data_IF_103456126269
#
_entry.id   IF_103456126269
#
_cell.length_a   1.000
_cell.length_b   1.000
_cell.length_c   1.000
_cell.angle_alpha   90.00
_cell.angle_beta   90.00
_cell.angle_gamma   90.00
#
_symmetry.space_group_name_H-M   'P 1'
#
loop_
_entity.id
_entity.type
_entity.pdbx_description
1 polymer ?
#
# COMPACT_ATOMS: atom_id res chain seq x y z
N UNK A 1 29.32 21.27 -1.71
CA UNK A 1 28.41 21.87 -2.33
C UNK A 1 27.15 20.89 -2.08
N UNK A 2 26.33 21.18 -0.97
CA UNK A 2 25.32 20.45 -0.99
C UNK A 2 24.33 20.81 -2.28
N UNK A 3 23.67 20.45 -3.03
CA UNK A 3 22.56 20.67 -3.87
C UNK A 3 21.71 21.14 -3.33
N UNK A 4 21.76 23.04 -3.28
CA UNK A 4 20.22 23.55 -2.96
C UNK A 4 19.15 23.53 -3.42
N UNK A 5 17.91 23.78 -3.04
CA UNK A 5 16.86 23.72 -3.02
C UNK A 5 16.65 24.17 -5.00
N UNK A 6 17.72 24.70 -5.36
CA UNK A 6 17.72 25.80 -6.77
C UNK A 6 17.72 24.53 -7.45
N UNK A 7 18.64 23.83 -7.32
CA UNK A 7 19.26 23.02 -8.19
C UNK A 7 18.56 21.70 -8.82
N UNK A 8 17.98 21.56 -7.63
CA UNK A 8 16.91 20.43 -7.08
C UNK A 8 15.37 20.82 -8.03
N UNK A 9 14.97 22.20 -8.04
CA UNK A 9 14.04 22.74 -8.81
C UNK A 9 14.25 22.88 -10.31
N UNK A 10 15.38 23.15 -10.69
CA UNK A 10 15.95 23.13 -12.47
C UNK A 10 16.15 21.17 -12.69
N UNK A 11 16.31 20.28 -11.76
CA UNK A 11 16.30 19.11 -12.12
C UNK A 11 14.86 18.45 -12.23
N UNK A 12 13.54 19.15 -11.47
CA UNK A 12 12.55 19.02 -11.26
C UNK A 12 11.81 19.10 -12.69
N UNK A 13 12.10 20.30 -13.07
CA UNK A 13 11.81 21.02 -14.44
C UNK A 13 12.42 20.47 -16.05
N UNK A 14 13.48 19.85 -15.62
CA UNK A 14 14.13 19.45 -16.91
C UNK A 14 13.50 18.23 -17.00
N UNK A 15 12.83 16.86 -16.25
CA UNK A 15 11.96 16.08 -16.00
C UNK A 15 10.95 16.31 -16.33
N UNK A 16 10.37 17.03 -15.80
CA UNK A 16 8.37 17.05 -16.18
C UNK A 16 9.01 17.79 -17.71
N UNK A 17 9.93 18.50 -18.59
CA UNK A 17 9.61 18.71 -19.36
C UNK A 17 9.83 17.47 -20.43
N UNK A 18 11.22 16.50 -20.09
CA UNK A 18 11.23 15.15 -20.66
C UNK A 18 10.14 14.31 -21.03
N UNK A 19 9.21 13.85 -19.28
CA UNK A 19 8.63 13.34 -19.54
C UNK A 19 6.48 13.79 -19.56
N UNK A 20 7.03 15.11 -19.40
CA UNK A 20 5.54 15.84 -18.95
C UNK A 20 5.22 15.72 -17.84
N UNK A 21 3.72 16.81 -17.50
CA UNK A 21 3.46 16.83 -16.23
C UNK A 21 2.38 16.17 -15.64
N UNK A 22 1.69 14.78 -16.54
CA UNK A 22 0.97 14.01 -16.20
C UNK A 22 2.00 12.90 -15.88
N UNK A 23 3.29 12.43 -15.72
CA UNK A 23 3.93 11.28 -15.69
C UNK A 23 4.31 11.28 -13.89
N UNK A 24 4.73 12.29 -13.58
CA UNK A 24 4.50 12.23 -11.95
C UNK A 24 3.71 11.74 -11.44
N UNK A 25 2.10 12.29 -11.49
CA UNK A 25 0.88 11.57 -10.70
C UNK A 25 0.82 9.88 -11.10
N UNK A 26 1.09 9.81 -12.78
CA UNK A 26 1.12 8.13 -13.07
C UNK A 26 2.16 7.43 -12.67
N UNK A 27 3.62 7.60 -12.68
CA UNK A 27 4.69 7.02 -11.91
C UNK A 27 4.12 6.53 -10.64
N UNK A 28 3.33 7.71 -9.47
CA UNK A 28 3.26 7.78 -8.23
C UNK A 28 2.37 6.69 -7.43
N UNK A 29 1.10 6.78 -8.82
CA UNK A 29 0.04 5.81 -8.53
C UNK A 29 0.75 4.52 -8.81
N UNK A 30 1.59 4.34 -9.72
CA UNK A 30 1.90 3.06 -10.16
C UNK A 30 3.26 2.55 -8.62
N UNK A 31 3.44 3.48 -8.19
CA UNK A 31 4.76 2.88 -7.14
C UNK A 31 4.00 2.32 -6.00
N UNK A 32 2.54 3.51 -5.50
CA UNK A 32 1.73 3.10 -4.46
C UNK A 32 1.16 1.72 -4.70
N UNK A 33 0.77 1.39 -5.96
CA UNK A 33 -0.22 0.02 -5.93
C UNK A 33 1.20 -0.72 -5.39
N UNK A 34 2.18 -0.55 -6.17
CA UNK A 34 3.44 -1.87 -5.99
C UNK A 34 3.76 -1.39 -4.92
N UNK A 35 3.75 -0.79 -3.78
CA UNK A 35 4.16 -0.33 -2.37
C UNK A 35 2.97 -1.05 -1.56
N UNK A 36 1.88 -0.84 -1.65
CA UNK A 36 0.19 -1.76 -1.63
C UNK A 36 0.50 -3.17 -1.77
N UNK A 37 0.71 -4.05 -2.47
CA UNK A 37 1.02 -5.08 -2.70
C UNK A 37 1.74 -5.67 -2.13
N UNK A 38 3.55 -5.10 -2.25
CA UNK A 38 4.14 -5.37 -1.31
C UNK A 38 4.14 -5.43 -0.11
N UNK A 39 3.38 -4.66 0.80
CA UNK A 39 3.29 -4.75 2.16
C UNK A 39 2.42 -5.87 2.12
N UNK A 40 1.32 -5.66 1.35
CA UNK A 40 0.54 -6.73 1.56
C UNK A 40 1.12 -8.55 1.71
N UNK A 41 1.66 -8.63 0.63
CA UNK A 41 2.29 -9.83 1.08
C UNK A 41 3.17 -10.36 1.91
N UNK A 42 4.02 -8.85 2.40
CA UNK A 42 4.66 -9.15 3.24
C UNK A 42 4.00 -9.60 4.53
N UNK A 43 3.28 -8.72 4.87
CA UNK A 43 2.37 -8.68 6.06
C UNK A 43 1.41 -10.50 6.26
N UNK A 44 1.09 -11.02 4.50
CA UNK A 44 0.44 -12.33 4.78
C UNK A 44 1.75 -13.66 5.17
N UNK A 45 3.00 -12.99 4.71
CA UNK A 45 4.01 -14.16 4.41
C UNK A 45 4.07 -14.33 6.13
N UNK A 46 4.16 -13.07 6.86
CA UNK A 46 4.57 -12.97 8.25
C UNK A 46 3.06 -13.77 9.24
N UNK A 47 2.05 -13.43 8.71
CA UNK A 47 0.79 -14.08 9.44
C UNK A 47 0.74 -15.62 8.96
N UNK A 48 0.79 -16.18 7.91
CA UNK A 48 1.56 -17.67 7.29
C UNK A 48 2.42 -18.55 8.41
N UNK A 49 3.11 -17.32 8.91
CA UNK A 49 3.88 -18.27 10.03
C UNK A 49 3.42 -18.44 11.08
N UNK A 50 2.17 -17.81 11.64
CA UNK A 50 1.70 -17.40 13.10
C UNK A 50 0.21 -18.63 12.61
N UNK A 51 -0.36 -18.46 11.47
CA UNK A 51 -1.62 -19.01 11.39
C UNK A 51 -1.85 -20.74 10.97
N UNK A 52 -0.74 -21.13 11.78
CA UNK A 52 -0.88 -22.71 12.33
C UNK A 52 -1.58 -23.33 13.47
N UNK A 53 -2.37 -22.37 14.12
CA UNK A 53 -2.39 -22.86 15.22
C UNK A 53 -3.65 -21.08 15.75
N UNK A 54 -4.69 -21.17 15.14
CA UNK A 54 -5.67 -21.01 15.92
C UNK A 54 -7.19 -20.86 14.58
N UNK A 55 -7.55 -21.84 14.12
CA UNK A 55 -8.84 -22.14 13.31
C UNK A 55 -9.90 -23.19 13.89
N UNK A 56 -9.98 -23.15 15.33
CA UNK A 56 -10.72 -23.80 15.93
C UNK A 56 -11.76 -22.68 17.62
N UNK A 57 -13.05 -22.87 17.57
CA UNK A 57 -13.54 -21.64 18.37
C UNK A 57 -14.21 -20.50 17.74
N UNK A 58 -15.33 -20.44 17.12
CA UNK A 58 -16.23 -19.44 17.73
C UNK A 58 -17.37 -19.40 16.21
N UNK A 59 -18.16 -20.20 15.96
CA UNK A 59 -19.32 -20.61 16.68
C UNK A 59 -20.31 -19.58 16.12
N UNK A 60 -20.94 -20.02 15.22
CA UNK A 60 -22.32 -19.46 14.71
C UNK A 60 -23.12 -19.93 16.12
N UNK A 61 -24.07 -18.33 16.43
CA UNK A 61 -25.04 -18.66 17.35
C UNK A 61 -25.55 -17.32 17.11
N UNK A 62 -26.97 -17.23 15.84
CA UNK A 62 -27.70 -15.92 15.61
C UNK A 62 -28.66 -16.45 15.37
N UNK A 63 -29.58 -17.17 15.91
CA UNK A 63 -31.03 -16.88 15.74
C UNK A 63 -32.21 -17.66 16.13
N UNK A 64 -32.92 -17.32 17.29
CA UNK A 64 -34.24 -17.97 17.65
C UNK A 64 -34.91 -17.24 18.61
N UNK A 65 -35.86 -16.88 18.86
CA UNK A 65 -36.86 -16.82 19.75
C UNK A 65 -36.62 -16.47 21.12
N UNK A 66 -37.52 -15.56 21.53
CA UNK A 66 -38.37 -15.05 22.90
C UNK A 66 -39.07 -14.27 22.60
N UNK A 67 -40.44 -15.02 21.54
CA UNK A 67 -41.85 -14.64 21.90
C UNK A 67 -42.53 -15.46 23.20
N UNK A 68 -43.51 -15.10 23.64
CA UNK A 68 -44.06 -15.01 24.49
C UNK A 68 -43.85 -15.01 26.59
#
# INVERSE_FOLDING_TARGET
MMLGSKEIIIIAIIVLVLFGSAAIPKFAKSLGLAKKEFEKGLKESEESDETSNSNDASSDNNNTSKDA
#
